data_IF_612038757537
#
_entry.id   IF_612038757537
#
_cell.length_a   1.000
_cell.length_b   1.000
_cell.length_c   1.000
_cell.angle_alpha   90.00
_cell.angle_beta   90.00
_cell.angle_gamma   90.00
#
_symmetry.space_group_name_H-M   'P 1'
#
loop_
_entity.id
_entity.type
_entity.pdbx_description
1 polymer ?
#
# COMPACT_ATOMS: atom_id res chain seq x y z
N UNK A 1 -19.57 -21.55 -9.06
CA UNK A 1 -19.22 -20.78 -8.47
C UNK A 1 -17.95 -20.41 -8.04
N UNK A 2 -17.48 -19.97 -8.70
CA UNK A 2 -16.00 -19.50 -8.75
C UNK A 2 -15.85 -18.38 -7.16
N UNK A 3 -15.15 -18.45 -6.71
CA UNK A 3 -14.45 -17.73 -5.07
C UNK A 3 -13.57 -16.67 -5.85
N UNK A 4 -14.14 -15.78 -6.07
CA UNK A 4 -13.25 -14.77 -6.61
C UNK A 4 -12.82 -13.80 -6.03
N UNK A 5 -12.00 -14.22 -4.89
CA UNK A 5 -11.25 -13.34 -4.33
C UNK A 5 -9.82 -13.15 -5.13
N UNK A 6 -9.63 -11.98 -6.07
CA UNK A 6 -8.52 -12.16 -6.58
C UNK A 6 -7.38 -11.62 -5.51
N UNK A 7 -6.68 -12.75 -5.44
CA UNK A 7 -5.26 -12.40 -4.47
C UNK A 7 -4.31 -11.71 -5.73
N UNK A 8 -3.97 -10.60 -4.21
CA UNK A 8 -2.88 -9.81 -4.60
C UNK A 8 -1.61 -10.35 -5.59
N UNK A 9 -1.32 -9.94 -6.53
CA UNK A 9 0.35 -10.82 -7.23
C UNK A 9 1.10 -10.19 -6.65
N UNK A 10 0.91 -8.88 -5.94
CA UNK A 10 2.43 -8.31 -4.89
C UNK A 10 1.60 -7.86 -4.17
N UNK A 11 2.62 -8.09 -2.59
CA UNK A 11 2.63 -7.19 -2.02
C UNK A 11 3.45 -7.10 -1.06
N UNK A 12 3.44 -5.62 -0.51
CA UNK A 12 4.71 -4.57 -0.28
C UNK A 12 4.23 -3.65 1.26
N UNK A 13 5.55 -4.07 1.96
CA UNK A 13 4.78 -3.27 3.18
C UNK A 13 5.69 -1.44 2.77
N UNK A 14 5.10 -0.54 3.45
CA UNK A 14 5.36 0.66 2.77
C UNK A 14 4.49 1.38 3.95
N UNK A 15 6.12 2.76 3.79
CA UNK A 15 5.08 4.13 5.35
C UNK A 15 4.55 5.04 4.67
N UNK A 16 3.77 5.50 5.01
CA UNK A 16 2.93 6.79 4.67
C UNK A 16 2.55 7.28 5.92
N UNK A 17 3.34 7.69 7.26
CA UNK A 17 2.78 8.14 8.34
C UNK A 17 2.89 9.43 8.43
N UNK A 18 2.63 10.48 7.17
CA UNK A 18 2.41 11.72 7.38
C UNK A 18 1.87 12.28 6.37
N UNK A 19 0.76 13.67 5.94
CA UNK A 19 -0.05 14.17 5.25
C UNK A 19 0.78 14.42 4.05
N UNK A 20 2.16 14.89 4.00
CA UNK A 20 2.78 14.69 2.55
C UNK A 20 2.77 13.49 2.08
N UNK A 21 3.25 12.35 2.68
CA UNK A 21 3.45 11.14 1.84
C UNK A 21 2.28 10.49 1.09
N UNK A 22 1.01 10.71 2.27
CA UNK A 22 -0.43 10.41 1.83
C UNK A 22 -0.93 11.02 0.38
N UNK A 23 -0.38 12.38 0.59
CA UNK A 23 -0.91 12.94 -1.01
C UNK A 23 0.08 12.63 -2.05
N UNK A 24 1.82 12.64 -1.93
CA UNK A 24 2.48 12.01 -2.62
C UNK A 24 2.00 10.63 -3.19
N UNK A 25 2.05 9.48 -2.41
CA UNK A 25 1.84 8.43 -2.67
C UNK A 25 0.24 8.00 -3.24
N UNK A 26 -0.95 8.95 -3.08
CA UNK A 26 -1.72 8.69 -4.21
C UNK A 26 -1.70 9.38 -5.36
N UNK A 27 -1.24 10.39 -5.93
CA UNK A 27 -0.72 10.88 -6.56
C UNK A 27 0.23 10.06 -7.65
N UNK A 28 0.96 9.18 -6.90
CA UNK A 28 1.46 8.76 -7.96
C UNK A 28 0.95 7.25 -7.96
N UNK A 29 -0.03 6.51 -7.10
CA UNK A 29 -0.82 5.42 -7.18
C UNK A 29 -2.23 5.57 -8.47
N UNK A 30 -2.81 6.99 -8.78
CA UNK A 30 -3.48 7.49 -9.25
C UNK A 30 -3.07 7.36 -11.12
N UNK A 31 -1.58 7.24 -11.10
CA UNK A 31 -1.35 7.16 -12.68
C UNK A 31 -1.44 5.78 -12.92
N UNK A 32 -1.34 4.67 -12.09
CA UNK A 32 -1.48 3.39 -12.47
C UNK A 32 -2.97 2.76 -13.06
N UNK A 33 -3.30 2.50 -14.12
CA UNK A 33 -4.76 1.72 -14.19
C UNK A 33 -4.54 -0.05 -13.55
N UNK A 34 -5.51 -0.11 -12.70
CA UNK A 34 -5.64 -1.18 -11.89
C UNK A 34 -6.39 -1.15 -9.84
N UNK A 35 -6.75 -2.14 -9.76
CA UNK A 35 -7.07 -1.98 -8.05
C UNK A 35 -5.29 -2.36 -7.32
N UNK A 36 -5.52 -1.15 -6.62
CA UNK A 36 -4.45 -1.53 -5.42
C UNK A 36 -5.60 -1.10 -3.71
N UNK A 37 -5.21 -1.91 -2.70
CA UNK A 37 -5.69 -1.89 -1.55
C UNK A 37 -4.12 -1.35 -0.75
N UNK A 38 -5.09 -0.98 0.45
CA UNK A 38 -4.45 -0.48 1.40
C UNK A 38 -4.79 -0.99 2.66
N UNK A 39 -3.78 -2.48 3.30
CA UNK A 39 -4.05 -3.16 4.49
C UNK A 39 -3.59 -2.64 5.66
N UNK A 40 -3.84 -2.19 6.75
CA UNK A 40 -3.89 -2.26 8.25
C UNK A 40 -4.42 -2.89 9.26
N UNK A 41 -3.87 -3.76 10.01
CA UNK A 41 -5.01 -4.46 10.97
C UNK A 41 -6.20 -5.35 9.99
N UNK A 42 -7.28 -5.39 10.52
CA UNK A 42 -8.62 -5.45 9.61
C UNK A 42 -9.09 -4.54 8.72
N UNK A 43 -8.45 -3.21 8.30
CA UNK A 43 -9.23 -2.70 7.74
C UNK A 43 -8.49 -2.54 6.35
N UNK A 44 -9.23 -2.43 4.93
CA UNK A 44 -9.11 -2.76 3.83
C UNK A 44 -9.18 -1.63 3.45
N UNK A 45 -8.87 -0.52 2.14
CA UNK A 45 -9.41 0.40 1.61
C UNK A 45 -8.87 1.00 0.56
N UNK A 46 -9.58 1.61 -0.32
CA UNK A 46 -9.04 1.84 -1.83
C UNK A 46 -7.43 2.57 -2.12
N UNK A 47 -6.25 2.48 -2.34
CA UNK A 47 -5.42 3.20 -2.28
C UNK A 47 -5.41 4.10 -2.81
N UNK A 48 -6.06 4.34 -3.95
CA UNK A 48 -6.06 5.35 -4.71
C UNK A 48 -7.16 6.62 -4.07
N UNK A 49 -7.93 6.56 -3.28
CA UNK A 49 -8.59 7.55 -2.47
C UNK A 49 -8.28 7.82 -0.95
N UNK A 50 -7.40 9.37 -1.26
CA UNK A 50 -7.04 9.80 -0.39
C UNK A 50 -7.85 9.93 1.18
N UNK A 51 -9.00 10.04 0.86
CA UNK A 51 -10.24 10.13 1.81
C UNK A 51 -10.45 8.55 2.37
N UNK A 52 -10.16 7.28 1.92
CA UNK A 52 -10.47 5.91 2.40
C UNK A 52 -8.85 6.22 3.12
N UNK A 53 -8.04 6.62 2.87
CA UNK A 53 -6.81 6.25 3.78
C UNK A 53 -7.16 7.27 5.09
N UNK A 54 -7.17 8.24 5.11
CA UNK A 54 -7.42 8.67 6.46
C UNK A 54 -8.32 7.80 7.57
N UNK A 55 -9.30 6.84 6.82
CA UNK A 55 -9.73 6.26 8.05
C UNK A 55 -8.82 4.57 8.09
N UNK A 56 -7.81 4.78 8.32
CA UNK A 56 -6.36 3.57 8.01
C UNK A 56 -5.79 3.99 9.23
N UNK A 57 -5.53 3.42 10.39
CA UNK A 57 -3.99 3.13 10.90
C UNK A 57 -2.72 3.29 10.21
N UNK A 58 -2.02 4.63 10.43
CA UNK A 58 -1.00 4.74 9.60
C UNK A 58 0.26 5.37 10.50
N UNK A 59 0.19 4.46 11.67
CA UNK A 59 1.30 5.08 12.83
C UNK A 59 1.68 3.84 12.72
N UNK A 60 1.85 2.86 12.15
CA UNK A 60 2.64 1.68 11.47
C UNK A 60 2.64 1.65 9.98
N UNK A 61 3.83 0.75 9.42
CA UNK A 61 3.71 0.61 8.17
C UNK A 61 2.30 -0.49 7.66
N UNK A 62 1.87 -0.21 6.27
CA UNK A 62 0.60 -0.93 5.96
C UNK A 62 1.08 -1.77 5.10
N UNK A 63 0.34 -2.91 4.68
CA UNK A 63 0.80 -3.60 3.21
C UNK A 63 -0.41 -2.57 1.90
N UNK A 64 0.37 -2.28 1.21
CA UNK A 64 0.08 -2.15 -0.43
C UNK A 64 -0.24 -3.64 -1.44
N UNK A 65 -1.50 -4.41 -1.61
CA UNK A 65 -1.32 -5.01 -2.37
C UNK A 65 -2.07 -4.67 -3.74
N UNK A 66 -0.93 -4.96 -4.74
CA UNK A 66 -1.10 -5.09 -6.30
C UNK A 66 -2.12 -6.14 -6.92
N UNK A 67 -3.21 -5.92 -7.28
CA UNK A 67 -3.59 -7.07 -8.15
C UNK A 67 -3.60 -7.15 -9.85
N UNK A 68 -3.05 -6.28 -10.06
CA UNK A 68 -2.25 -6.39 -11.80
C UNK A 68 -1.08 -6.27 -11.77
N UNK A 69 -0.82 -7.36 -12.83
CA UNK A 69 0.39 -7.66 -13.09
C UNK A 69 1.27 -7.26 -14.04
N UNK A 70 0.82 -6.98 -15.26
CA UNK A 70 1.32 -5.76 -15.84
C UNK A 70 2.16 -4.39 -15.83
N UNK A 71 1.43 -4.14 -14.36
CA UNK A 71 1.90 -3.03 -13.78
C UNK A 71 2.95 -2.92 -12.58
N UNK A 72 2.67 -4.12 -12.03
CA UNK A 72 3.23 -4.59 -10.62
C UNK A 72 4.62 -4.00 -10.23
N UNK A 73 5.44 -4.07 -11.38
CA UNK A 73 6.86 -3.92 -11.45
C UNK A 73 7.24 -2.25 -11.78
N UNK A 74 6.33 -1.39 -12.45
CA UNK A 74 6.10 -0.01 -12.55
C UNK A 74 5.98 0.50 -11.33
N UNK A 75 4.93 0.26 -11.08
CA UNK A 75 4.11 0.43 -9.52
C UNK A 75 5.34 0.48 -8.19
N UNK A 76 6.17 -0.39 -8.41
CA UNK A 76 7.16 -1.01 -7.81
C UNK A 76 7.90 -0.22 -7.62
N UNK A 77 8.74 -0.12 -8.58
CA UNK A 77 9.42 1.34 -8.99
C UNK A 77 9.43 2.57 -8.70
N UNK A 78 8.24 3.16 -8.52
CA UNK A 78 7.71 4.41 -8.35
C UNK A 78 7.16 4.88 -7.19
N UNK A 79 6.98 3.48 -6.34
CA UNK A 79 6.92 3.47 -4.62
C UNK A 79 8.23 3.04 -3.95
N UNK A 80 9.25 2.86 -4.66
CA UNK A 80 10.32 2.21 -4.07
C UNK A 80 11.07 3.44 -2.36
N UNK A 81 10.51 4.73 -2.33
CA UNK A 81 10.69 5.55 -1.50
C UNK A 81 10.02 5.17 -0.33
N UNK A 82 8.57 4.67 -0.15
CA UNK A 82 8.23 4.17 0.47
C UNK A 82 8.37 3.36 1.33
N UNK A 83 9.00 2.31 0.41
CA UNK A 83 9.03 0.58 1.21
C UNK A 83 10.28 0.55 2.51
N UNK A 84 9.51 0.10 3.29
CA UNK A 84 9.94 -0.73 4.28
C UNK A 84 10.67 -1.45 4.22
N UNK A 85 12.36 -2.00 4.66
CA UNK A 85 13.17 -3.09 4.84
C UNK A 85 12.38 -3.66 6.04
N UNK A 86 12.75 -5.37 5.91
CA UNK A 86 12.51 -6.09 7.01
C UNK A 86 13.10 -5.80 8.41
N UNK A 87 14.59 -4.96 8.69
CA UNK A 87 14.63 -4.51 9.45
C UNK A 87 14.40 -3.24 10.29
N UNK A 88 13.78 -2.68 9.82
CA UNK A 88 12.77 -1.18 9.97
C UNK A 88 11.41 -1.73 11.14
N UNK A 89 10.97 -2.95 10.09
CA UNK A 89 10.20 -3.56 10.78
C UNK A 89 10.30 -4.33 11.87
N UNK A 90 11.06 -5.09 11.95
CA UNK A 90 11.80 -5.67 13.40
C UNK A 90 11.79 -5.04 14.87
N UNK A 91 12.75 -3.55 14.26
CA UNK A 91 12.84 -2.36 15.23
C UNK A 91 11.49 -1.82 15.58
N UNK A 92 10.66 -2.02 14.71
CA UNK A 92 9.06 -1.11 15.33
C UNK A 92 8.73 -1.69 15.92
N UNK A 93 8.75 -3.21 16.04
CA UNK A 93 8.10 -4.20 16.66
C UNK A 93 8.39 -4.53 18.19
N UNK A 94 9.81 -4.64 18.38
CA UNK A 94 10.52 -4.13 19.54
C UNK A 94 10.52 -2.84 20.55
N UNK A 95 10.02 -1.70 20.07
CA UNK A 95 9.97 -1.03 20.31
C UNK A 95 8.60 -0.16 21.21
#
# INVERSE_FOLDING_TARGET
MKVWEAFPVITKTININSLDKIETFVDIINKFNGRFDLVSGCSIVNAKSIMAIFSLDISRPVYLYIYNEESAEHVTKALAEFEVNALQIQEQLLA
#
